data_IF_988768031105
#
_entry.id   IF_988768031105
#
_cell.length_a   1.000
_cell.length_b   1.000
_cell.length_c   1.000
_cell.angle_alpha   90.00
_cell.angle_beta   90.00
_cell.angle_gamma   90.00
#
_symmetry.space_group_name_H-M   'P 1'
#
loop_
_entity.id
_entity.type
_entity.pdbx_description
1 polymer ?
#
# COMPACT_ATOMS: atom_id res chain seq x y z
N UNK A 1 9.89 5.44 -0.32
CA UNK A 1 8.49 6.33 -0.42
C UNK A 1 8.55 6.01 -1.94
N UNK A 2 7.31 7.13 -2.20
CA UNK A 2 6.84 7.03 -3.13
C UNK A 2 7.33 8.51 -4.10
N UNK A 3 8.14 8.55 -5.12
CA UNK A 3 8.94 9.62 -5.65
C UNK A 3 8.32 9.76 -7.47
N UNK A 4 7.55 10.95 -7.52
CA UNK A 4 7.18 11.16 -8.90
C UNK A 4 7.83 12.58 -9.25
N UNK A 5 8.42 12.76 -10.61
CA UNK A 5 8.62 13.49 -11.36
C UNK A 5 7.52 14.66 -12.20
N UNK A 6 7.70 16.15 -11.93
CA UNK A 6 6.98 16.78 -12.95
C UNK A 6 8.03 18.09 -13.06
N UNK A 7 7.30 18.75 -14.00
CA UNK A 7 8.11 20.16 -14.41
C UNK A 7 8.17 21.14 -13.00
N UNK A 8 7.08 20.91 -12.39
CA UNK A 8 7.08 21.57 -11.24
C UNK A 8 8.02 21.42 -10.05
N UNK A 9 8.77 20.06 -9.44
CA UNK A 9 9.36 19.65 -8.73
C UNK A 9 9.17 17.87 -8.99
N UNK A 10 9.75 17.26 -7.51
CA UNK A 10 9.95 15.86 -7.05
C UNK A 10 8.68 16.07 -5.91
N UNK A 11 7.70 14.98 -6.60
CA UNK A 11 6.43 14.92 -5.45
C UNK A 11 6.77 14.13 -4.61
N UNK A 12 6.75 14.23 -3.51
CA UNK A 12 6.98 12.94 -2.31
C UNK A 12 6.13 12.71 -1.42
N UNK A 13 5.62 11.52 -1.68
CA UNK A 13 4.35 10.84 -0.92
C UNK A 13 5.10 10.12 0.10
N UNK A 14 4.93 9.77 1.14
CA UNK A 14 5.75 8.81 2.25
C UNK A 14 4.28 7.34 1.86
N UNK A 15 5.42 6.39 2.68
CA UNK A 15 4.65 4.89 2.51
C UNK A 15 3.72 4.84 3.36
N UNK A 16 3.56 5.85 4.65
CA UNK A 16 2.98 5.24 5.52
C UNK A 16 1.53 6.42 5.02
N UNK A 17 1.62 7.04 4.49
CA UNK A 17 0.40 7.84 3.44
C UNK A 17 -0.33 7.35 2.22
N UNK A 18 0.52 6.62 1.85
CA UNK A 18 -0.26 5.66 1.04
C UNK A 18 -0.70 4.43 1.90
N UNK A 19 -0.26 3.64 2.79
CA UNK A 19 -1.23 2.65 3.75
C UNK A 19 -2.59 3.64 4.30
N UNK A 20 -2.65 5.01 4.61
CA UNK A 20 -3.64 5.78 4.63
C UNK A 20 -4.75 6.31 3.98
N UNK A 21 -4.04 6.26 2.28
CA UNK A 21 -5.03 6.28 1.46
C UNK A 21 -5.49 4.80 1.36
N UNK A 22 -5.25 3.52 1.19
CA UNK A 22 -5.72 2.55 1.41
C UNK A 22 -6.65 2.41 2.33
N UNK A 23 -6.72 2.66 2.96
CA UNK A 23 -7.40 2.73 4.85
C UNK A 23 -8.94 3.72 4.01
N UNK A 24 -8.26 4.75 3.41
CA UNK A 24 -9.67 5.84 2.85
C UNK A 24 -10.06 5.28 1.77
N UNK A 25 -9.37 4.31 1.01
CA UNK A 25 -10.27 4.34 -0.43
C UNK A 25 -11.36 2.78 0.49
N UNK A 26 -10.57 1.73 1.47
CA UNK A 26 -11.42 0.75 2.12
C UNK A 26 -12.67 1.00 2.87
N UNK A 27 -12.61 2.40 3.48
CA UNK A 27 -13.96 3.28 4.36
C UNK A 27 -15.22 3.39 3.44
N UNK A 28 -14.64 3.52 2.05
CA UNK A 28 -15.87 3.83 0.94
C UNK A 28 -16.28 2.41 0.48
N UNK A 29 -16.17 1.30 0.75
CA UNK A 29 -16.36 0.00 0.24
C UNK A 29 -17.70 -0.42 0.79
N UNK A 30 -19.08 -1.15 -0.29
CA UNK A 30 -19.56 -1.37 0.41
C UNK A 30 -20.13 -2.10 1.38
N UNK A 31 -20.84 -2.23 2.10
CA UNK A 31 -21.02 -3.02 3.61
C UNK A 31 -21.24 -5.10 3.25
N UNK A 32 -21.60 -4.85 1.68
CA UNK A 32 -21.45 -5.93 1.31
C UNK A 32 -20.05 -7.09 1.44
N UNK A 33 -19.02 -6.07 0.71
CA UNK A 33 -18.03 -6.61 0.46
C UNK A 33 -17.15 -6.40 1.66
N UNK A 34 -17.47 -5.89 2.61
CA UNK A 34 -16.53 -5.48 4.14
C UNK A 34 -16.72 -7.26 4.89
N UNK A 35 -15.09 -7.82 5.39
CA UNK A 35 -15.04 -8.65 5.93
C UNK A 35 -15.36 -8.62 7.23
N UNK A 36 -15.34 -9.52 8.00
CA UNK A 36 -16.07 -9.41 9.27
C UNK A 36 -14.32 -9.14 10.63
N UNK A 37 -15.08 -8.60 11.39
CA UNK A 37 -13.62 -7.80 11.94
C UNK A 37 -13.55 -6.56 11.38
N UNK A 38 -14.24 -5.66 10.68
CA UNK A 38 -13.80 -4.72 9.70
C UNK A 38 -12.91 -3.32 10.57
N UNK A 39 -13.07 -3.14 11.19
CA UNK A 39 -12.43 -2.17 12.10
C UNK A 39 -11.06 -2.73 12.26
N UNK A 40 -10.83 -3.73 12.58
CA UNK A 40 -9.53 -4.30 12.66
C UNK A 40 -8.95 -4.60 11.07
N UNK A 41 -9.64 -5.31 10.20
CA UNK A 41 -9.51 -4.88 8.73
C UNK A 41 -8.66 -3.76 8.31
N UNK A 42 -9.97 -2.60 8.42
CA UNK A 42 -9.46 -1.14 8.25
C UNK A 42 -7.73 -0.66 8.74
N UNK A 43 -7.56 -1.29 10.24
CA UNK A 43 -5.98 -1.53 10.61
C UNK A 43 -5.78 -1.98 9.60
N UNK A 44 -5.66 -3.12 9.42
CA UNK A 44 -4.45 -3.68 8.56
C UNK A 44 -4.50 -3.36 7.51
N UNK A 45 -5.30 -2.48 6.39
CA UNK A 45 -4.96 -2.00 5.25
C UNK A 45 -4.56 -0.47 5.79
N UNK A 46 -4.68 0.33 6.92
CA UNK A 46 -4.12 1.35 6.99
C UNK A 46 -2.55 1.25 7.49
N UNK A 47 -1.85 -0.04 7.75
CA UNK A 47 -0.98 -0.47 8.56
C UNK A 47 -0.25 -1.91 7.82
N UNK A 48 -0.18 -1.96 6.80
CA UNK A 48 -0.18 -3.19 5.93
C UNK A 48 1.57 -3.18 4.90
N UNK A 49 1.87 -1.78 4.91
CA UNK A 49 3.09 -1.50 4.53
C UNK A 49 4.19 -1.74 5.71
N UNK A 50 5.66 -1.94 4.97
CA UNK A 50 6.51 -2.23 5.74
C UNK A 50 7.15 -0.89 6.62
N UNK A 51 6.23 0.03 6.78
CA UNK A 51 6.72 1.02 7.84
C UNK A 51 7.65 2.53 7.00
N UNK A 52 7.74 2.96 6.72
CA UNK A 52 9.29 3.75 5.76
C UNK A 52 9.89 3.93 7.21
N UNK A 53 11.48 3.52 6.74
CA UNK A 53 12.22 3.38 7.98
C UNK A 53 12.75 5.48 7.94
N UNK A 54 12.91 5.76 9.08
CA UNK A 54 13.79 7.10 9.29
C UNK A 54 14.65 7.05 8.40
N UNK A 55 15.52 8.18 8.25
CA UNK A 55 16.72 8.99 7.81
C UNK A 55 17.83 8.91 8.27
N UNK A 56 18.04 7.97 9.59
CA UNK A 56 18.92 7.42 10.07
C UNK A 56 18.90 6.07 10.01
N UNK A 57 18.13 5.24 9.75
CA UNK A 57 18.06 4.05 9.33
C UNK A 57 18.37 3.30 7.69
N UNK A 58 17.93 4.69 7.20
CA UNK A 58 18.15 4.70 5.43
C UNK A 58 18.81 5.82 4.92
N UNK A 59 19.16 5.43 3.57
CA UNK A 59 19.70 6.51 2.56
C UNK A 59 18.84 5.88 2.05
N UNK A 60 17.80 7.27 1.39
CA UNK A 60 17.08 7.92 0.43
C UNK A 60 16.73 8.23 -1.00
N UNK A 61 18.50 8.81 -1.16
CA UNK A 61 19.36 8.86 -2.80
C UNK A 61 19.49 7.87 -2.84
N UNK A 62 19.99 7.87 -4.22
CA UNK A 62 21.01 7.48 -4.95
C UNK A 62 22.19 7.98 -5.21
N UNK A 63 23.42 7.45 -5.91
CA UNK A 63 24.84 7.75 -5.88
C UNK A 63 24.84 9.11 -6.78
N UNK A 64 23.92 9.34 -6.84
CA UNK A 64 23.32 11.02 -7.50
C UNK A 64 23.19 11.93 -7.39
N UNK A 65 22.48 11.22 -5.75
CA UNK A 65 21.82 12.63 -4.65
C UNK A 65 20.93 12.99 -5.24
N UNK A 66 19.62 12.03 -6.22
CA UNK A 66 18.57 11.63 -6.18
C UNK A 66 17.73 10.95 -5.55
N UNK A 67 16.38 11.47 -4.64
CA UNK A 67 15.42 10.43 -4.40
C UNK A 67 15.12 9.58 -4.60
N UNK A 68 15.00 8.49 -4.29
CA UNK A 68 14.83 6.85 -5.28
C UNK A 68 13.30 6.75 -4.48
N UNK A 69 12.48 6.40 -5.57
CA UNK A 69 11.50 5.49 -5.63
C UNK A 69 11.52 4.39 -4.74
N UNK A 70 10.53 3.87 -3.77
CA UNK A 70 10.68 2.61 -3.35
C UNK A 70 10.91 1.51 -4.13
N UNK A 71 10.67 1.41 -5.27
CA UNK A 71 10.72 0.20 -6.59
C UNK A 71 12.14 0.03 -6.97
N UNK A 72 12.98 1.61 -6.28
CA UNK A 72 14.49 1.11 -7.03
C UNK A 72 15.18 0.84 -5.65
N UNK A 73 14.72 0.70 -4.62
CA UNK A 73 15.07 -0.06 -3.54
C UNK A 73 16.07 -1.57 -3.33
N UNK A 74 17.34 -1.72 -3.27
CA UNK A 74 17.75 -3.33 -2.81
C UNK A 74 18.00 -3.63 -1.50
N UNK A 75 16.95 -3.82 -0.79
CA UNK A 75 17.42 -5.08 0.51
C UNK A 75 18.02 -6.31 0.47
N UNK A 76 18.31 -6.20 1.32
CA UNK A 76 19.63 -7.51 1.78
C UNK A 76 18.67 -8.52 2.14
N UNK A 77 18.63 -9.97 2.39
CA UNK A 77 17.31 -10.55 2.86
C UNK A 77 17.71 -10.13 4.76
N UNK A 78 18.71 -9.83 5.09
CA UNK A 78 18.72 -9.37 6.82
C UNK A 78 17.88 -7.84 7.08
N UNK A 79 17.54 -7.51 6.12
CA UNK A 79 16.72 -6.37 6.07
C UNK A 79 15.52 -6.26 6.21
N UNK A 80 15.03 -7.21 5.12
CA UNK A 80 13.44 -8.14 4.91
C UNK A 80 13.18 -8.95 5.83
N UNK A 81 14.13 -9.52 6.52
CA UNK A 81 13.73 -9.89 7.46
C UNK A 81 13.28 -9.56 9.17
N UNK A 82 14.44 -8.57 8.76
CA UNK A 82 13.93 -7.63 10.27
C UNK A 82 12.50 -6.66 10.38
N UNK A 83 12.37 -6.25 9.11
CA UNK A 83 10.97 -5.52 8.51
C UNK A 83 10.00 -6.37 8.74
N UNK A 84 10.10 -7.44 8.26
CA UNK A 84 8.79 -8.65 8.60
C UNK A 84 8.77 -8.70 9.73
N UNK A 85 9.81 -8.73 10.29
CA UNK A 85 9.36 -9.37 11.98
C UNK A 85 8.95 -7.88 12.91
N UNK A 86 9.29 -6.97 12.56
CA UNK A 86 8.52 -5.42 13.22
C UNK A 86 7.28 -5.02 12.82
N UNK A 87 7.48 -5.75 11.59
CA UNK A 87 5.65 -5.08 10.98
C UNK A 87 4.47 -6.18 11.60
N UNK A 88 5.26 -7.46 11.66
CA UNK A 88 4.22 -8.37 12.40
C UNK A 88 3.92 -8.29 13.69
N UNK A 89 5.12 -8.08 14.31
CA UNK A 89 5.03 -7.73 16.02
C UNK A 89 4.36 -6.81 16.32
N UNK A 90 4.35 -5.52 15.45
CA UNK A 90 3.57 -4.28 15.96
C UNK A 90 2.30 -4.47 15.60
N UNK A 91 1.83 -5.55 14.43
CA UNK A 91 0.40 -6.14 14.15
C UNK A 91 -0.11 -6.82 15.19
N UNK A 92 0.24 -7.95 15.91
CA UNK A 92 0.18 -8.59 16.75
C UNK A 92 0.01 -7.95 17.92
N UNK A 93 0.57 -6.55 18.10
CA UNK A 93 0.49 -6.12 19.81
C UNK A 93 -0.81 -5.46 19.54
N UNK A 94 -1.62 -5.16 18.42
CA UNK A 94 -2.68 -4.66 18.04
C UNK A 94 -3.75 -5.94 18.05
N UNK A 95 -3.66 -6.41 17.63
CA UNK A 95 -4.74 -7.85 16.99
C UNK A 95 -4.40 -8.78 16.60
N UNK A 96 -4.55 -10.03 16.76
CA UNK A 96 -4.28 -11.37 15.97
C UNK A 96 -4.88 -11.10 14.66
N UNK A 97 -6.10 -10.76 14.20
CA UNK A 97 -6.59 -10.40 13.20
C UNK A 97 -5.89 -9.72 11.94
N UNK A 98 -5.14 -8.33 12.78
CA UNK A 98 -4.47 -7.68 11.76
C UNK A 98 -3.18 -8.41 11.46
N UNK A 99 -2.95 -8.84 12.46
CA UNK A 99 -1.60 -9.96 12.15
C UNK A 99 -1.81 -10.85 11.03
N UNK A 100 -3.06 -11.65 11.19
CA UNK A 100 -3.00 -12.31 10.01
C UNK A 100 -2.92 -11.96 8.37
N UNK A 101 -3.92 -11.13 8.80
CA UNK A 101 -4.29 -10.00 7.31
C UNK A 101 -2.54 -9.70 6.65
N UNK A 102 -1.91 -9.01 7.24
CA UNK A 102 -0.52 -8.37 6.88
C UNK A 102 0.64 -10.01 7.03
N UNK A 103 -0.02 -10.97 7.62
CA UNK A 103 0.97 -12.28 6.84
C UNK A 103 0.88 -12.65 6.15
N UNK A 104 -0.19 -12.73 5.48
CA UNK A 104 -0.94 -13.03 4.42
C UNK A 104 -0.60 -11.60 3.10
N UNK A 105 0.00 -10.40 3.69
CA UNK A 105 0.65 -9.52 2.37
C UNK A 105 1.85 -9.55 2.35
N UNK A 106 2.61 -9.95 3.42
CA UNK A 106 3.90 -10.46 3.94
C UNK A 106 4.62 -11.84 2.83
N UNK A 107 3.52 -12.15 2.78
CA UNK A 107 3.88 -13.79 2.07
C UNK A 107 3.58 -13.09 0.43
N UNK A 108 2.61 -12.40 0.50
CA UNK A 108 2.36 -11.80 -1.11
C UNK A 108 3.46 -10.91 -1.63
N UNK A 109 4.20 -10.68 -1.20
CA UNK A 109 5.49 -9.34 -1.45
C UNK A 109 6.44 -10.75 -1.32
N UNK A 110 6.69 -11.09 -0.46
CA UNK A 110 8.41 -11.89 -0.56
C UNK A 110 8.43 -13.25 -0.80
N UNK A 111 7.33 -14.12 -1.29
CA UNK A 111 7.27 -15.22 -1.45
C UNK A 111 8.32 -16.01 -2.40
N UNK A 112 8.40 -15.12 -3.39
CA UNK A 112 9.61 -15.20 -4.52
C UNK A 112 10.94 -15.23 -3.85
N UNK A 113 11.00 -15.06 -2.94
CA UNK A 113 12.35 -14.69 -1.88
C UNK A 113 12.65 -15.97 -1.21
N UNK A 114 11.69 -16.98 -0.81
CA UNK A 114 11.71 -18.35 -0.43
C UNK A 114 12.36 -19.64 -1.30
N UNK A 115 12.80 -19.65 -2.36
CA UNK A 115 13.69 -20.66 -3.44
C UNK A 115 15.03 -20.11 -3.12
N UNK A 116 15.63 -18.77 -2.62
CA UNK A 116 16.97 -18.33 -3.00
C UNK A 116 17.55 -18.41 -1.24
N UNK A 117 16.21 -18.22 -0.31
CA UNK A 117 16.33 -17.82 0.88
C UNK A 117 15.93 -19.07 2.08
N UNK A 118 17.07 -20.14 2.49
CA UNK A 118 16.44 -21.25 3.61
C UNK A 118 15.92 -20.27 4.71
N UNK A 119 16.48 -19.32 4.95
CA UNK A 119 15.68 -18.30 6.07
C UNK A 119 14.39 -17.65 6.11
N UNK A 120 13.99 -16.92 4.84
CA UNK A 120 12.99 -16.50 4.12
C UNK A 120 11.56 -17.84 4.63
N UNK A 121 12.34 -19.10 3.46
CA UNK A 121 11.32 -20.36 3.67
C UNK A 121 10.73 -20.81 4.79
N UNK A 122 11.90 -20.83 5.95
CA UNK A 122 11.53 -21.16 7.11
C UNK A 122 10.48 -20.03 8.01
N UNK A 123 10.93 -19.03 7.73
CA UNK A 123 10.18 -17.75 8.24
C UNK A 123 8.53 -17.86 8.09
N UNK A 124 8.46 -17.82 6.98
CA UNK A 124 7.01 -18.35 6.55
C UNK A 124 6.46 -19.62 6.55
N UNK A 125 7.13 -20.89 6.79
CA UNK A 125 7.08 -22.11 7.09
C UNK A 125 6.70 -21.39 9.06
N UNK A 126 6.69 -20.96 9.62
CA UNK A 126 6.42 -20.44 10.84
C UNK A 126 5.13 -19.27 10.90
N UNK A 127 5.04 -18.34 10.10
CA UNK A 127 4.00 -17.75 10.13
C UNK A 127 2.49 -18.60 9.47
N UNK A 128 2.95 -19.60 8.70
CA UNK A 128 1.87 -20.30 8.18
C UNK A 128 1.00 -21.54 9.41
N UNK A 129 2.29 -21.66 9.91
CA UNK A 129 1.89 -22.25 11.43
C UNK A 129 0.95 -21.22 12.73
N UNK A 130 1.17 -20.07 12.31
CA UNK A 130 0.93 -18.78 13.27
C UNK A 130 -0.90 -18.49 12.70
N UNK A 131 -0.61 -18.52 11.53
CA UNK A 131 -2.09 -17.86 10.73
C UNK A 131 -2.95 -19.40 10.96
N UNK A 132 -2.53 -20.85 10.92
CA UNK A 132 -3.49 -21.91 11.69
C UNK A 132 -4.05 -21.69 12.86
N UNK A 133 -3.43 -21.01 13.83
CA UNK A 133 -4.07 -20.71 15.11
C UNK A 133 -4.63 -20.08 14.99
N UNK A 134 -4.42 -18.95 14.91
CA UNK A 134 -5.27 -17.30 14.01
C UNK A 134 -6.27 -17.55 13.79
N UNK A 135 -6.21 -18.67 12.59
CA UNK A 135 -7.84 -18.87 11.94
C UNK A 135 -8.68 -19.85 12.52
N UNK A 136 -8.09 -20.78 13.59
CA UNK A 136 -8.45 -21.49 14.64
C UNK A 136 -9.42 -20.78 15.68
N UNK A 137 -8.68 -19.91 16.00
CA UNK A 137 -9.71 -19.13 17.43
C UNK A 137 -10.56 -18.24 16.47
N UNK A 138 -10.53 -17.75 15.78
CA UNK A 138 -11.71 -16.89 15.13
C UNK A 138 -12.95 -17.61 14.47
N UNK A 139 -12.44 -19.06 14.42
CA UNK A 139 -13.02 -19.90 13.52
C UNK A 139 -13.48 -19.58 12.12
N UNK A 140 -12.63 -19.53 11.63
CA UNK A 140 -12.35 -18.91 9.69
C UNK A 140 -11.43 -20.20 9.17
N UNK A 141 -11.96 -20.18 7.84
CA UNK A 141 -11.23 -21.28 7.52
C UNK A 141 -9.80 -20.47 6.80
N UNK A 142 -9.01 -21.01 6.22
CA UNK A 142 -7.71 -20.69 5.46
C UNK A 142 -7.91 -19.66 4.33
N UNK A 143 -9.33 -20.28 3.22
CA UNK A 143 -9.74 -19.91 1.72
C UNK A 143 -10.48 -18.60 2.12
N UNK A 144 -11.68 -18.44 3.70
CA UNK A 144 -12.02 -17.52 3.89
C UNK A 144 -10.66 -16.34 4.74
N UNK A 145 -10.28 -16.51 5.62
CA UNK A 145 -8.85 -15.40 5.05
C UNK A 145 -8.63 -14.74 4.34
N UNK A 146 -7.77 -15.22 3.18
CA UNK A 146 -7.65 -15.15 2.19
C UNK A 146 -8.63 -14.16 1.37
N UNK A 147 -9.87 -14.44 0.94
CA UNK A 147 -11.09 -13.86 0.38
C UNK A 147 -11.04 -12.57 1.61
N UNK A 148 -11.13 -12.08 2.68
CA UNK A 148 -10.56 -11.30 3.49
C UNK A 148 -9.76 -10.53 3.12
N UNK A 149 -8.52 -10.84 2.70
CA UNK A 149 -7.48 -10.23 2.27
C UNK A 149 -7.49 -9.63 0.93
N UNK A 150 -8.50 -10.43 -0.09
CA UNK A 150 -8.42 -9.59 -1.07
C UNK A 150 -8.69 -8.31 -1.20
N UNK A 151 -9.77 -7.50 -0.42
CA UNK A 151 -9.94 -6.18 -0.09
C UNK A 151 -8.82 -5.23 -0.06
N UNK A 152 -7.62 -5.82 1.30
CA UNK A 152 -6.91 -5.24 1.51
C UNK A 152 -5.92 -5.03 0.30
N UNK A 153 -5.59 -6.34 -0.78
CA UNK A 153 -4.82 -6.51 -1.80
C UNK A 153 -5.66 -5.12 -2.93
N UNK A 154 -6.67 -5.31 -2.76
CA UNK A 154 -7.27 -4.09 -3.64
C UNK A 154 -7.30 -2.83 -3.35
N UNK A 155 -7.10 -2.53 -1.70
CA UNK A 155 -6.79 -0.86 -1.32
C UNK A 155 -5.41 -0.28 -1.71
N UNK A 156 -4.35 -1.37 -1.52
CA UNK A 156 -3.07 -1.31 -1.49
C UNK A 156 -2.65 -0.85 -3.24
N UNK A 157 -2.87 -2.00 -3.94
CA UNK A 157 -2.95 -1.68 -5.27
C UNK A 157 -3.62 -0.64 -6.36
N UNK A 158 -4.85 -0.18 -5.57
CA UNK A 158 -5.27 1.07 -5.85
C UNK A 158 -4.77 2.65 -5.66
N UNK A 159 -4.23 2.39 -4.41
CA UNK A 159 -3.73 3.72 -4.04
C UNK A 159 -2.32 3.34 -4.01
N UNK A 160 -1.57 2.82 -4.27
CA UNK A 160 -0.44 2.94 -5.42
C UNK A 160 -0.72 3.31 -6.58
N UNK A 161 -1.58 3.05 -7.31
CA UNK A 161 -1.88 3.13 -8.80
C UNK A 161 -2.11 5.12 -8.59
N UNK A 162 -2.95 5.57 -7.59
CA UNK A 162 -3.41 6.67 -7.63
C UNK A 162 -1.65 7.69 -6.95
N UNK A 163 -1.21 7.23 -6.04
CA UNK A 163 0.14 7.56 -5.59
C UNK A 163 0.92 7.66 -6.56
N UNK A 164 1.24 6.64 -7.41
CA UNK A 164 2.05 6.83 -8.40
C UNK A 164 2.20 7.18 -9.59
N UNK A 165 0.46 8.37 -9.66
CA UNK A 165 0.04 8.51 -10.91
C UNK A 165 0.17 7.93 -12.51
N UNK A 166 -0.31 6.62 -11.97
CA UNK A 166 -0.23 5.28 -13.25
C UNK A 166 -1.86 5.15 -13.60
N UNK A 167 -2.71 6.29 -13.44
CA UNK A 167 -4.16 6.35 -13.73
C UNK A 167 -4.04 6.54 -15.17
N UNK A 168 -4.18 6.14 -16.21
CA UNK A 168 -3.86 6.42 -17.62
C UNK A 168 -5.00 7.07 -18.15
N UNK A 169 -4.10 7.90 -19.20
CA UNK A 169 -4.72 9.42 -19.99
C UNK A 169 -5.62 8.68 -20.49
N UNK A 170 -6.64 9.73 -21.78
CA UNK A 170 -7.37 9.46 -22.50
C UNK A 170 -8.12 7.66 -22.73
N UNK A 171 -8.71 7.82 -21.32
CA UNK A 171 -10.11 6.94 -21.14
C UNK A 171 -9.60 5.45 -21.42
N UNK A 172 -8.13 5.23 -21.13
CA UNK A 172 -7.41 3.58 -20.66
C UNK A 172 -7.58 3.04 -19.77
N UNK A 173 -8.20 1.63 -19.77
CA UNK A 173 -8.34 1.50 -18.99
C UNK A 173 -6.97 0.41 -18.48
N UNK A 174 -6.53 0.76 -17.19
CA UNK A 174 -5.32 0.29 -16.22
C UNK A 174 -6.06 -0.89 -14.91
N UNK A 175 -5.58 -2.06 -15.62
CA UNK A 175 -5.96 -3.15 -13.82
C UNK A 175 -5.17 -2.97 -12.65
N UNK A 176 -6.40 -2.99 -12.04
CA UNK A 176 -5.95 -2.95 -10.45
C UNK A 176 -5.73 -4.26 -10.43
N UNK A 177 -6.55 -5.09 -9.90
CA UNK A 177 -5.90 -6.49 -9.83
C UNK A 177 -7.27 -7.08 -10.26
N UNK A 178 -7.51 -9.00 -9.92
CA UNK A 178 -8.23 -9.80 -9.71
C UNK A 178 -8.28 -9.76 -7.79
N UNK A 179 -9.18 -9.63 -7.28
CA UNK A 179 -9.43 -9.88 -6.30
C UNK A 179 -10.70 -10.15 -5.22
N UNK A 180 -11.28 -9.17 -5.02
CA UNK A 180 -12.89 -9.15 -4.23
C UNK A 180 -13.66 -10.30 -5.12
N UNK A 181 -14.55 -11.33 -4.39
CA UNK A 181 -15.03 -12.01 -5.13
C UNK A 181 -14.74 -12.76 -6.66
N UNK A 182 -13.31 -12.43 -6.75
CA UNK A 182 -12.84 -13.43 -7.83
C UNK A 182 -13.12 -12.19 -9.16
N UNK A 183 -13.49 -10.97 -8.99
CA UNK A 183 -13.55 -10.14 -10.00
C UNK A 183 -12.19 -9.55 -10.50
N UNK A 184 -11.75 -8.89 -11.40
CA UNK A 184 -11.41 -8.23 -12.15
C UNK A 184 -11.14 -6.57 -12.32
N UNK A 185 -11.01 -5.85 -11.27
CA UNK A 185 -11.30 -4.55 -11.14
C UNK A 185 -10.02 -3.33 -12.42
N UNK A 186 -10.76 -2.53 -12.98
CA UNK A 186 -9.92 -1.44 -13.59
C UNK A 186 -10.35 -0.40 -12.96
N UNK A 187 -9.19 0.55 -13.28
CA UNK A 187 -9.51 1.93 -13.44
C UNK A 187 -9.09 2.73 -14.52
N UNK A 188 -10.01 3.87 -14.87
CA UNK A 188 -10.25 4.69 -15.61
C UNK A 188 -9.95 6.05 -15.63
N UNK A 189 -9.39 7.19 -16.51
CA UNK A 189 -9.00 8.68 -16.28
C UNK A 189 -10.24 9.04 -17.40
N UNK A 190 -11.57 9.74 -16.58
CA UNK A 190 -12.38 10.34 -17.95
C UNK A 190 -11.60 11.56 -18.96
N UNK A 191 -12.26 11.90 -19.87
CA UNK A 191 -11.72 13.61 -20.19
C UNK A 191 -11.28 14.57 -18.90
N UNK A 192 -12.13 14.67 -18.58
CA UNK A 192 -12.83 15.48 -17.35
C UNK A 192 -11.89 15.39 -16.09
N UNK A 193 -10.70 14.51 -15.99
CA UNK A 193 -9.77 14.55 -15.22
C UNK A 193 -10.47 13.74 -13.75
N UNK A 194 -11.89 12.84 -13.93
CA UNK A 194 -12.53 11.83 -12.81
C UNK A 194 -11.73 10.42 -13.15
N UNK A 195 -12.15 9.88 -11.98
CA UNK A 195 -11.43 8.43 -11.90
C UNK A 195 -12.48 7.76 -12.23
N UNK A 196 -12.65 6.54 -12.61
CA UNK A 196 -13.80 5.76 -12.54
C UNK A 196 -13.29 3.84 -12.38
N UNK A 197 -14.03 2.99 -11.47
CA UNK A 197 -13.28 1.47 -11.06
C UNK A 197 -14.94 1.05 -11.43
N UNK A 198 -14.22 0.25 -12.51
CA UNK A 198 -15.33 -1.03 -13.02
C UNK A 198 -14.90 -2.65 -12.48
N UNK A 199 -15.38 -3.15 -11.93
CA UNK A 199 -16.65 -3.22 -11.24
C UNK A 199 -16.84 -1.96 -10.27
N UNK A 200 -18.17 -1.10 -10.00
CA UNK A 200 -17.99 -0.26 -8.81
C UNK A 200 -18.90 -0.98 -7.50
N UNK A 201 -17.32 -0.84 -6.33
CA UNK A 201 -17.93 -1.80 -5.03
C UNK A 201 -18.16 -0.66 -3.78
N UNK A 202 -18.07 0.93 -4.61
CA UNK A 202 -18.57 1.80 -3.02
C UNK A 202 -19.87 2.56 -3.17
N UNK A 203 -19.72 2.61 -1.71
CA UNK A 203 -21.02 2.69 -1.20
C UNK A 203 -21.95 3.84 -1.66
N UNK A 204 -20.96 5.01 -2.24
CA UNK A 204 -21.61 6.60 -3.08
C UNK A 204 -21.17 5.92 -4.43
N UNK A 205 -22.24 6.86 -5.11
CA UNK A 205 -21.67 7.79 -6.33
C UNK A 205 -20.65 7.98 -7.04
N UNK A 206 -20.20 8.73 -5.81
CA UNK A 206 -19.19 9.53 -6.00
C UNK A 206 -18.33 10.00 -4.67
N UNK A 207 -17.44 10.21 -4.40
CA UNK A 207 -16.13 10.43 -3.23
C UNK A 207 -15.11 11.59 -3.59
N UNK A 208 -14.16 12.30 -3.37
CA UNK A 208 -12.73 12.40 -2.98
C UNK A 208 -11.92 11.51 -2.32
N UNK A 209 -10.62 11.47 -2.54
CA UNK A 209 -9.80 10.57 -1.85
C UNK A 209 -8.50 12.15 -2.28
N UNK A 210 -7.98 11.67 -0.82
CA UNK A 210 -6.90 13.22 -0.94
C UNK A 210 -5.71 12.11 -0.22
N UNK A 211 -4.62 12.50 -0.55
CA UNK A 211 -3.22 11.79 0.16
C UNK A 211 -2.43 13.51 0.60
N UNK A 212 -1.76 13.55 1.58
CA UNK A 212 -0.71 14.58 1.84
C UNK A 212 0.82 14.34 0.68
N UNK A 213 0.98 15.14 -0.21
CA UNK A 213 2.56 15.34 -0.84
C UNK A 213 3.35 16.25 -0.25
N UNK A 214 5.19 16.56 -0.71
CA UNK A 214 5.75 17.55 -0.63
C UNK A 214 5.73 17.56 -1.67
N UNK A 215 6.07 19.01 -2.77
CA UNK A 215 6.68 19.28 -3.58
C UNK A 215 7.87 19.55 -3.31
N UNK A 216 9.52 19.51 -3.92
CA UNK A 216 10.95 19.61 -3.74
C UNK A 216 11.49 20.62 -4.84
N UNK A 217 11.39 21.78 -5.20
CA UNK A 217 12.08 22.31 -6.01
C UNK A 217 13.46 21.58 -6.53
N UNK A 218 14.45 21.60 -5.22
CA UNK A 218 15.63 20.73 -5.72
C UNK A 218 15.78 19.40 -6.03
N UNK A 219 16.55 19.16 -6.68
CA UNK A 219 16.32 17.60 -7.37
C UNK A 219 17.84 16.41 -7.46
N UNK A 220 18.41 17.46 -6.64
CA UNK A 220 19.98 16.72 -5.86
C UNK A 220 20.14 16.86 -4.75
N UNK A 221 20.38 15.98 -4.09
CA UNK A 221 20.89 16.76 -2.54
C UNK A 221 22.05 15.98 -2.40
N UNK A 222 22.78 16.79 -1.16
CA UNK A 222 24.46 16.61 -1.07
C UNK A 222 24.66 15.41 0.15
N UNK A 223 23.66 15.10 0.61
CA UNK A 223 23.50 14.06 1.60
C UNK A 223 21.98 13.39 2.03
N UNK A 224 21.80 12.82 2.67
CA UNK A 224 20.69 11.91 3.21
C UNK A 224 20.17 12.93 4.36
N UNK A 225 20.39 13.52 5.17
CA UNK A 225 20.05 14.92 6.14
C UNK A 225 19.85 16.21 5.45
N UNK A 226 20.69 16.58 4.20
CA UNK A 226 20.01 17.43 3.51
C UNK A 226 18.62 17.16 2.84
N UNK A 227 18.74 16.08 2.24
CA UNK A 227 17.19 15.52 1.79
C UNK A 227 16.34 15.57 2.84
N UNK A 228 16.04 14.77 4.31
CA UNK A 228 15.09 15.28 5.06
C UNK A 228 14.79 16.25 5.33
N UNK A 229 15.99 17.47 5.81
CA UNK A 229 16.17 19.07 6.22
C UNK A 229 14.79 19.53 4.62
N UNK A 230 15.33 19.63 3.87
CA UNK A 230 14.21 19.99 2.46
C UNK A 230 13.02 20.04 2.52
N UNK A 231 13.05 18.57 2.88
CA UNK A 231 11.43 17.28 2.48
C UNK A 231 11.26 17.76 3.79
N UNK A 232 11.43 18.01 5.24
CA UNK A 232 10.81 18.54 6.37
C UNK A 232 10.20 19.92 6.59
N UNK A 233 11.15 20.48 5.83
CA UNK A 233 10.55 22.08 5.46
C UNK A 233 9.64 22.27 4.61
N UNK A 234 9.49 21.30 3.79
CA UNK A 234 8.32 21.70 2.68
C UNK A 234 7.20 21.86 3.04
N UNK A 235 6.26 22.17 2.39
CA UNK A 235 4.55 22.56 3.22
C UNK A 235 4.10 21.42 2.65
N UNK A 236 3.48 20.21 3.36
CA UNK A 236 2.83 19.53 2.58
C UNK A 236 1.18 20.02 2.31
N UNK A 237 0.79 19.40 0.93
CA UNK A 237 -0.14 19.64 0.22
C UNK A 237 -1.23 18.28 -0.20
N UNK A 238 -2.46 19.21 -0.18
CA UNK A 238 -3.32 17.47 -0.52
C UNK A 238 -3.04 17.36 -2.20
N UNK A 239 -2.87 16.43 -2.20
CA UNK A 239 -3.18 15.45 -3.58
C UNK A 239 -4.41 15.12 -3.55
N UNK A 240 -5.40 15.33 -4.42
CA UNK A 240 -6.86 14.75 -4.86
C UNK A 240 -7.16 14.32 -6.03
N UNK A 241 -8.32 13.36 -5.71
CA UNK A 241 -8.70 12.22 -6.93
C UNK A 241 -10.39 12.58 -6.63
N UNK A 242 -11.29 12.73 -7.54
CA UNK A 242 -12.65 12.23 -7.52
C UNK A 242 -12.89 11.39 -7.90
N UNK A 243 -13.32 10.31 -7.23
CA UNK A 243 -14.39 8.81 -8.12
C UNK A 243 -15.87 9.17 -8.27
N UNK A 244 -15.73 8.72 -9.59
CA UNK A 244 -17.68 8.66 -9.61
C UNK A 244 -18.26 7.33 -10.52
N UNK A 245 -19.04 6.93 -10.24
CA UNK A 245 -19.68 5.62 -10.69
C UNK A 245 -19.71 6.12 -12.17
N UNK A 246 -19.40 4.74 -13.41
CA UNK A 246 -19.47 5.42 -14.87
C UNK A 246 -21.34 5.60 -14.88
N UNK A 247 -21.64 6.13 -15.60
CA UNK A 247 -23.10 6.55 -16.24
C UNK A 247 -23.38 5.43 -16.86
N UNK A 248 -24.48 4.21 -17.10
CA UNK A 248 -24.43 3.45 -17.81
C UNK A 248 -24.77 3.37 -18.97
#
# INVERSE_FOLDING_TARGET
MIVNKSVVGIHIISHEAHGLLAGKIANEIKPEFRPRHWFETLIAICEHDDRQLNFKEKDYLSDMGVPMDFNEERSSVHEVMTRMQRVLKAAGDKSSWVKLLISYHLEFIYAHMKADSKRISRFFTEEEKARGHILEQFKVSDKTGRTYYEVLRFCDRLSLILCKDQAPEAERLLEINTSINGETYFIKKTENGVLTITPWIFSATEFELSVEERILKETKFTSNQHFETVLMGSKPQPKKWLLKKSEG
#
